data_IF_582500258875
#
_entry.id   IF_582500258875
#
_cell.length_a   1.000
_cell.length_b   1.000
_cell.length_c   1.000
_cell.angle_alpha   90.00
_cell.angle_beta   90.00
_cell.angle_gamma   90.00
#
_symmetry.space_group_name_H-M   'P 1'
#
loop_
_entity.id
_entity.type
_entity.pdbx_description
1 polymer ?
#
# COMPACT_ATOMS: atom_id res chain seq x y z
N UNK A 1 28.38 -21.33 -28.23
CA UNK A 1 27.38 -20.29 -27.46
C UNK A 1 28.06 -20.86 -26.16
N UNK A 2 28.64 -20.12 -25.51
CA UNK A 2 29.73 -20.04 -24.28
C UNK A 2 29.36 -19.76 -23.41
N UNK A 3 29.64 -20.21 -22.35
CA UNK A 3 29.35 -20.70 -20.90
C UNK A 3 29.06 -18.72 -20.31
N UNK A 4 29.80 -17.47 -21.33
CA UNK A 4 29.48 -16.53 -20.67
C UNK A 4 28.13 -15.75 -21.31
N UNK A 5 27.82 -16.36 -22.28
CA UNK A 5 26.23 -16.21 -23.00
C UNK A 5 25.05 -16.15 -21.09
N UNK A 6 25.17 -17.57 -20.88
CA UNK A 6 24.24 -17.53 -19.70
C UNK A 6 24.45 -17.16 -18.75
N UNK A 7 25.84 -16.54 -18.32
CA UNK A 7 26.24 -16.40 -16.90
C UNK A 7 26.39 -14.62 -17.39
N UNK A 8 26.18 -14.06 -18.27
CA UNK A 8 25.69 -13.02 -18.55
C UNK A 8 24.16 -12.20 -18.77
N UNK A 9 23.03 -13.05 -19.67
CA UNK A 9 22.15 -13.17 -19.47
C UNK A 9 21.48 -13.24 -18.09
N UNK A 10 22.35 -14.22 -16.91
CA UNK A 10 21.48 -14.19 -15.48
C UNK A 10 21.71 -13.05 -14.76
N UNK A 11 22.70 -12.40 -15.20
CA UNK A 11 23.04 -10.93 -14.51
C UNK A 11 22.62 -9.54 -15.32
N UNK A 12 22.45 -9.85 -16.67
CA UNK A 12 21.45 -8.76 -17.24
C UNK A 12 19.72 -9.03 -16.87
N UNK A 13 19.41 -10.06 -16.95
CA UNK A 13 18.09 -10.17 -16.61
C UNK A 13 17.73 -10.57 -15.13
N UNK A 14 18.63 -10.34 -13.89
CA UNK A 14 18.42 -10.50 -12.79
C UNK A 14 16.90 -9.63 -12.30
N UNK A 15 16.42 -10.48 -12.08
CA UNK A 15 14.99 -9.45 -10.87
C UNK A 15 15.33 -8.64 -10.24
N UNK A 16 14.58 -7.83 -10.12
CA UNK A 16 14.79 -6.28 -9.41
C UNK A 16 14.72 -6.54 -7.69
N UNK A 17 13.87 -7.90 -7.55
CA UNK A 17 13.28 -8.50 -5.90
C UNK A 17 14.56 -9.07 -5.53
N UNK A 18 15.55 -9.39 -6.40
CA UNK A 18 16.67 -10.27 -5.86
C UNK A 18 17.87 -9.68 -5.33
N UNK A 19 18.10 -10.38 -3.73
CA UNK A 19 18.68 -9.88 -2.69
C UNK A 19 20.30 -9.13 -3.68
N UNK A 20 20.64 -7.50 -3.53
CA UNK A 20 21.89 -6.71 -3.89
C UNK A 20 22.93 -7.23 -3.01
N UNK A 21 23.73 -7.64 -3.52
CA UNK A 21 25.09 -7.93 -3.39
C UNK A 21 25.64 -9.51 -3.54
N UNK A 22 24.82 -10.48 -3.86
CA UNK A 22 24.88 -11.59 -4.38
C UNK A 22 24.82 -11.45 -5.85
N UNK A 23 26.35 -12.16 -6.39
CA UNK A 23 26.39 -12.69 -7.81
C UNK A 23 25.55 -13.36 -8.43
N UNK A 24 24.52 -13.63 -9.12
CA UNK A 24 23.61 -15.12 -9.47
C UNK A 24 25.08 -16.20 -10.49
N UNK A 25 26.27 -17.28 -10.01
CA UNK A 25 26.85 -17.81 -10.34
C UNK A 25 26.62 -19.28 -10.88
N UNK A 26 26.41 -19.76 -11.66
CA UNK A 26 26.25 -21.23 -11.91
C UNK A 26 27.32 -22.40 -11.57
N UNK A 27 26.67 -23.11 -10.66
CA UNK A 27 27.95 -24.45 -9.94
C UNK A 27 28.95 -25.00 -11.07
N UNK A 28 30.28 -24.71 -10.88
CA UNK A 28 30.81 -25.16 -12.06
C UNK A 28 30.67 -26.26 -12.56
N UNK A 29 30.22 -27.43 -11.23
CA UNK A 29 30.00 -28.63 -11.82
C UNK A 29 28.52 -28.57 -12.85
N UNK A 30 27.79 -28.15 -12.09
CA UNK A 30 26.85 -28.23 -14.09
C UNK A 30 27.14 -27.45 -14.93
N UNK A 31 28.03 -26.91 -15.59
CA UNK A 31 28.60 -26.52 -16.50
C UNK A 31 29.45 -27.95 -16.98
N UNK A 32 30.32 -28.41 -16.19
CA UNK A 32 30.56 -29.31 -16.87
C UNK A 32 30.16 -30.62 -17.25
N UNK A 33 29.03 -31.09 -16.51
CA UNK A 33 27.88 -31.52 -16.36
C UNK A 33 27.41 -31.47 -18.03
N UNK A 34 26.68 -30.38 -18.28
CA UNK A 34 26.31 -29.54 -19.82
C UNK A 34 27.68 -29.91 -20.65
N UNK A 35 28.73 -29.55 -20.54
CA UNK A 35 29.76 -30.17 -21.43
C UNK A 35 29.65 -31.52 -21.67
N UNK A 36 30.21 -32.01 -20.51
CA UNK A 36 29.96 -33.83 -21.11
C UNK A 36 28.71 -34.67 -21.84
N UNK A 37 27.79 -33.58 -21.41
CA UNK A 37 26.78 -33.88 -22.33
C UNK A 37 26.63 -33.56 -23.79
N UNK A 38 26.93 -32.82 -24.16
CA UNK A 38 26.63 -32.12 -25.76
C UNK A 38 27.83 -32.41 -26.17
N UNK A 39 29.33 -32.27 -25.53
CA UNK A 39 30.45 -32.51 -26.35
C UNK A 39 31.39 -33.33 -26.05
N UNK A 40 31.04 -34.77 -24.99
CA UNK A 40 32.12 -35.59 -24.87
C UNK A 40 30.79 -36.88 -24.25
N UNK A 41 31.37 -38.05 -24.02
CA UNK A 41 30.33 -38.82 -23.16
C UNK A 41 29.21 -38.71 -22.60
N UNK A 42 28.25 -39.12 -22.43
CA UNK A 42 27.20 -39.66 -21.93
C UNK A 42 27.76 -39.43 -20.41
N UNK A 43 27.23 -38.72 -19.09
CA UNK A 43 27.85 -39.06 -17.96
C UNK A 43 26.41 -40.41 -17.41
N UNK A 44 27.27 -41.43 -16.80
CA UNK A 44 26.49 -42.46 -15.96
C UNK A 44 25.37 -42.08 -15.43
N UNK A 45 24.26 -42.64 -15.35
CA UNK A 45 23.27 -42.40 -14.63
C UNK A 45 23.48 -42.22 -13.27
N UNK A 46 24.23 -42.45 -12.26
CA UNK A 46 24.97 -42.30 -10.92
C UNK A 46 25.19 -40.90 -10.88
N UNK A 47 25.64 -40.62 -11.81
CA UNK A 47 26.50 -38.96 -11.91
C UNK A 47 25.25 -38.14 -12.57
N UNK A 48 24.32 -38.41 -13.30
CA UNK A 48 23.13 -37.93 -13.38
C UNK A 48 22.52 -37.66 -12.47
N UNK A 49 21.86 -38.78 -11.95
CA UNK A 49 21.14 -38.31 -10.21
C UNK A 49 21.79 -37.48 -9.31
N UNK A 50 23.03 -37.24 -8.95
CA UNK A 50 24.03 -36.19 -8.54
C UNK A 50 23.52 -34.96 -8.93
N UNK A 51 24.32 -34.71 -10.09
CA UNK A 51 23.73 -33.41 -10.87
C UNK A 51 22.44 -32.57 -10.58
N UNK A 52 21.29 -33.81 -11.03
CA UNK A 52 19.88 -33.32 -10.85
C UNK A 52 20.03 -32.72 -9.38
N UNK A 53 20.09 -33.74 -8.22
CA UNK A 53 19.74 -33.29 -6.76
C UNK A 53 20.66 -32.30 -6.58
N UNK A 54 21.94 -31.89 -7.47
CA UNK A 54 22.77 -30.83 -6.68
C UNK A 54 22.34 -29.30 -7.67
N UNK A 55 21.75 -29.69 -8.62
CA UNK A 55 21.26 -28.83 -9.50
C UNK A 55 19.04 -28.50 -8.27
N UNK A 56 18.52 -29.33 -7.93
CA UNK A 56 17.61 -28.95 -7.30
C UNK A 56 18.33 -28.15 -5.56
N UNK A 57 18.75 -28.08 -4.95
CA UNK A 57 19.49 -27.81 -4.04
C UNK A 57 19.75 -26.57 -4.40
N UNK A 58 20.25 -25.95 -5.55
CA UNK A 58 20.84 -24.88 -6.50
C UNK A 58 20.29 -24.12 -6.44
N UNK A 59 18.55 -24.81 -7.02
CA UNK A 59 17.54 -23.79 -7.67
C UNK A 59 16.93 -23.24 -6.46
N UNK A 60 16.67 -24.60 -5.31
CA UNK A 60 16.10 -24.12 -3.85
C UNK A 60 16.65 -23.06 -3.37
N UNK A 61 17.83 -23.04 -3.29
CA UNK A 61 18.97 -21.51 -3.12
C UNK A 61 18.93 -20.51 -3.11
N UNK A 62 18.78 -20.55 -4.67
CA UNK A 62 19.15 -19.12 -5.62
C UNK A 62 17.47 -18.57 -5.72
N UNK A 63 16.37 -19.38 -6.35
CA UNK A 63 15.91 -19.33 -6.41
C UNK A 63 14.66 -19.44 -5.70
N UNK A 64 14.02 -20.85 -5.63
CA UNK A 64 12.61 -20.74 -5.00
C UNK A 64 12.72 -20.22 -3.06
N UNK A 65 13.73 -20.43 -2.76
CA UNK A 65 13.89 -19.46 -1.45
C UNK A 65 13.75 -18.26 -1.24
N UNK A 66 13.90 -17.51 -2.41
CA UNK A 66 13.59 -15.96 -2.53
C UNK A 66 12.23 -15.91 -3.13
N UNK A 67 11.49 -16.93 -3.68
CA UNK A 67 10.37 -16.19 -3.61
C UNK A 67 9.32 -16.02 -2.97
N UNK A 68 9.51 -16.42 -1.64
CA UNK A 68 9.20 -15.21 -0.63
C UNK A 68 8.75 -13.92 -0.17
N UNK A 69 10.23 -13.69 -1.35
CA UNK A 69 10.96 -12.14 -1.27
C UNK A 69 10.08 -11.42 -2.37
N UNK A 70 10.08 -12.21 -3.51
CA UNK A 70 9.56 -12.01 -4.64
C UNK A 70 7.81 -11.65 -4.45
N UNK A 71 6.92 -12.55 -4.13
CA UNK A 71 6.13 -12.71 -3.70
C UNK A 71 5.25 -11.34 -2.81
N UNK A 72 6.34 -11.31 -1.52
CA UNK A 72 6.36 -10.00 -0.73
C UNK A 72 6.40 -8.63 -1.18
N UNK A 73 7.08 -8.70 -2.40
CA UNK A 73 7.39 -7.65 -3.12
C UNK A 73 6.52 -7.22 -4.13
N UNK A 74 5.56 -8.21 -4.88
CA UNK A 74 4.46 -8.55 -6.15
C UNK A 74 3.28 -8.16 -5.12
N UNK A 75 2.87 -8.87 -3.95
CA UNK A 75 1.58 -8.69 -3.03
C UNK A 75 2.01 -7.05 -2.46
N UNK A 76 3.14 -6.55 -1.62
CA UNK A 76 3.38 -4.95 -1.03
C UNK A 76 3.33 -3.95 -2.09
N UNK A 77 2.88 -4.27 -3.32
CA UNK A 77 2.05 -2.83 -3.98
C UNK A 77 0.76 -2.69 -3.73
N UNK A 78 -0.08 -3.43 -3.05
CA UNK A 78 -0.90 -3.10 -2.02
C UNK A 78 -1.21 -3.58 -0.82
N UNK A 79 -1.03 -3.23 0.18
CA UNK A 79 -0.93 -2.82 2.00
C UNK A 79 0.54 -3.66 2.29
N UNK A 80 0.34 -2.81 3.77
CA UNK A 80 1.38 -3.47 4.88
C UNK A 80 3.06 -4.12 4.86
N UNK A 81 3.39 -3.36 4.89
CA UNK A 81 4.99 -3.51 6.25
C UNK A 81 5.52 -4.04 6.28
N UNK A 82 6.89 -3.79 5.64
CA UNK A 82 8.11 -4.60 5.85
C UNK A 82 9.41 -3.92 5.21
N UNK A 83 9.95 -2.78 5.30
CA UNK A 83 11.08 -2.62 4.85
C UNK A 83 11.10 -2.13 6.67
N UNK A 84 11.69 -3.60 7.32
CA UNK A 84 12.38 -2.73 8.44
C UNK A 84 13.78 -3.17 8.90
N UNK A 85 14.53 -3.65 7.84
CA UNK A 85 16.14 -3.76 7.72
C UNK A 85 16.71 -2.32 6.43
N UNK A 86 16.86 -1.49 7.60
CA UNK A 86 18.27 -0.54 7.30
C UNK A 86 18.18 0.59 8.27
N UNK A 87 17.04 1.11 9.12
CA UNK A 87 17.11 2.00 10.44
C UNK A 87 17.05 1.52 11.10
N UNK A 88 18.08 1.24 12.75
CA UNK A 88 17.46 0.94 13.92
C UNK A 88 16.15 1.80 14.71
N UNK A 89 16.06 1.35 15.17
CA UNK A 89 14.68 1.72 16.31
C UNK A 89 14.48 2.90 16.83
N UNK A 90 15.91 3.33 17.13
CA UNK A 90 16.57 4.44 18.12
C UNK A 90 17.23 5.85 16.95
N UNK A 91 17.28 5.23 15.73
CA UNK A 91 17.53 5.95 14.58
C UNK A 91 16.39 6.66 13.72
N UNK A 92 15.33 5.60 13.87
CA UNK A 92 13.85 6.27 13.42
C UNK A 92 13.74 7.40 14.72
N UNK A 93 13.20 6.20 15.69
CA UNK A 93 12.86 7.35 16.60
C UNK A 93 13.51 9.11 16.22
N UNK A 94 14.91 9.16 16.17
CA UNK A 94 15.54 10.43 16.29
C UNK A 94 15.27 10.73 14.62
N UNK A 95 14.67 10.63 13.86
CA UNK A 95 14.21 10.96 12.29
C UNK A 95 12.84 11.77 12.67
N UNK A 96 12.04 10.64 13.65
CA UNK A 96 10.72 10.97 13.72
C UNK A 96 10.67 12.83 14.56
N UNK A 97 11.94 12.42 15.85
CA UNK A 97 11.71 13.69 16.25
C UNK A 97 12.45 14.95 16.09
N UNK A 98 13.10 14.55 14.60
CA UNK A 98 13.67 16.16 13.84
C UNK A 98 12.79 16.38 12.91
N UNK A 99 11.66 15.26 12.65
CA UNK A 99 10.60 15.93 11.54
C UNK A 99 9.77 17.06 12.09
N UNK A 100 8.94 16.20 13.36
CA UNK A 100 8.52 16.63 13.95
C UNK A 100 8.89 17.69 14.85
N UNK A 101 9.62 18.19 15.17
CA UNK A 101 10.48 19.47 15.27
C UNK A 101 10.66 20.38 14.21
N UNK A 102 10.89 19.91 12.94
CA UNK A 102 10.89 21.06 12.01
C UNK A 102 9.26 21.39 11.24
N UNK A 103 8.32 20.62 11.46
CA UNK A 103 6.83 20.53 11.30
C UNK A 103 6.42 21.45 12.07
N UNK A 104 7.06 21.64 13.75
CA UNK A 104 6.39 22.83 14.90
C UNK A 104 6.86 23.87 14.38
N UNK A 105 8.14 24.00 14.08
CA UNK A 105 8.50 25.10 13.49
C UNK A 105 8.13 25.96 12.56
N UNK A 106 7.90 25.22 11.48
CA UNK A 106 6.90 25.52 10.08
C UNK A 106 5.35 26.13 10.61
N UNK A 107 4.71 25.37 11.29
CA UNK A 107 3.60 26.02 12.07
C UNK A 107 3.36 27.31 12.30
N UNK A 108 4.78 27.07 13.49
CA UNK A 108 4.72 28.19 14.44
C UNK A 108 5.47 29.94 13.43
N UNK A 109 6.03 29.87 12.41
CA UNK A 109 6.78 30.99 11.80
C UNK A 109 5.49 30.75 10.36
N UNK A 110 4.59 30.06 9.56
CA UNK A 110 3.45 30.14 9.35
C UNK A 110 2.25 30.55 9.78
N UNK A 111 1.91 30.36 10.91
CA UNK A 111 1.18 31.47 11.92
C UNK A 111 1.19 32.88 11.97
N UNK A 112 3.05 33.19 12.31
CA UNK A 112 3.37 34.59 11.79
C UNK A 112 3.26 35.06 10.65
N UNK A 113 3.66 34.67 9.69
CA UNK A 113 3.24 35.19 8.04
C UNK A 113 1.62 35.41 7.77
N UNK A 114 0.77 34.32 8.51
CA UNK A 114 -1.10 35.06 8.53
C UNK A 114 -0.90 36.19 8.99
N UNK A 115 -0.31 35.58 10.50
CA UNK A 115 -0.68 37.55 11.49
C UNK A 115 0.11 38.61 10.43
N UNK A 116 0.73 38.42 10.25
CA UNK A 116 1.38 39.53 9.56
C UNK A 116 1.23 40.10 8.16
N UNK A 117 0.10 38.85 7.54
CA UNK A 117 -0.65 39.26 5.98
C UNK A 117 0.34 39.54 4.80
N UNK A 118 1.87 38.59 4.71
CA UNK A 118 2.56 38.17 4.09
C UNK A 118 2.01 37.29 2.69
N UNK A 119 2.29 38.08 1.99
CA UNK A 119 1.43 37.10 0.45
C UNK A 119 2.59 36.21 -0.20
N UNK A 120 3.92 35.89 0.01
CA UNK A 120 4.51 34.63 0.33
C UNK A 120 4.59 33.99 1.36
N UNK A 121 4.46 32.57 1.15
CA UNK A 121 5.13 31.94 2.25
C UNK A 121 6.64 31.63 2.20
N UNK A 122 7.66 32.70 2.71
CA UNK A 122 9.41 32.12 3.02
C UNK A 122 9.18 30.81 4.20
N UNK A 123 8.03 30.39 5.02
CA UNK A 123 8.29 29.38 6.14
C UNK A 123 7.97 27.80 4.98
N UNK A 124 7.34 28.15 4.13
CA UNK A 124 6.88 26.28 3.12
C UNK A 124 8.17 26.42 2.79
N UNK A 125 9.08 27.29 2.03
CA UNK A 125 10.39 27.17 1.48
C UNK A 125 11.79 26.57 2.05
N UNK A 126 11.50 27.55 3.29
CA UNK A 126 12.69 27.37 4.59
C UNK A 126 12.83 25.85 5.31
N UNK A 127 10.87 25.43 5.26
CA UNK A 127 11.07 23.77 6.05
C UNK A 127 11.48 22.89 4.65
N UNK A 128 11.46 23.38 3.67
CA UNK A 128 12.13 22.31 2.67
C UNK A 128 13.24 22.25 2.45
N UNK A 129 13.51 23.45 2.69
CA UNK A 129 14.84 23.25 2.51
C UNK A 129 15.72 22.84 3.46
N UNK A 130 15.65 23.12 4.59
CA UNK A 130 15.52 22.16 5.74
C UNK A 130 15.18 20.73 5.73
N UNK A 131 14.24 20.29 5.46
CA UNK A 131 13.80 18.99 5.23
C UNK A 131 15.11 18.68 3.89
N UNK A 132 15.15 19.03 2.90
CA UNK A 132 16.44 18.14 1.71
C UNK A 132 17.65 18.32 2.83
N UNK A 133 18.04 19.45 3.15
CA UNK A 133 19.36 19.94 3.79
C UNK A 133 19.86 18.37 4.90
N UNK A 134 18.74 17.90 5.34
CA UNK A 134 19.07 17.45 6.88
C UNK A 134 18.92 15.96 6.49
N UNK A 135 18.04 15.13 5.17
CA UNK A 135 17.55 13.85 5.44
C UNK A 135 18.13 13.65 3.77
N UNK A 136 18.32 14.45 2.92
CA UNK A 136 18.95 14.39 1.57
C UNK A 136 20.43 13.73 1.41
N UNK A 137 20.69 12.81 1.04
CA UNK A 137 22.27 12.60 0.90
C UNK A 137 23.55 13.56 -0.38
N UNK A 138 22.35 14.05 -1.28
CA UNK A 138 22.64 14.87 -2.15
C UNK A 138 21.56 16.11 -2.58
N UNK A 139 21.93 17.38 -2.99
CA UNK A 139 21.16 18.12 -3.40
C UNK A 139 19.75 17.70 -4.56
N UNK A 140 20.48 16.62 -5.29
CA UNK A 140 19.57 16.16 -6.36
C UNK A 140 19.00 14.90 -6.34
N UNK A 141 18.78 14.35 -5.05
CA UNK A 141 18.64 13.22 -4.40
C UNK A 141 17.55 12.78 -3.46
N UNK A 142 16.69 12.23 -3.39
CA UNK A 142 14.99 12.91 -2.90
C UNK A 142 15.51 11.62 -1.76
N UNK A 143 15.04 12.15 -0.38
CA UNK A 143 15.12 11.40 1.04
C UNK A 143 14.64 10.11 0.97
N UNK A 144 15.57 9.00 1.81
CA UNK A 144 14.95 7.99 1.65
C UNK A 144 13.20 7.52 2.13
N UNK A 145 12.73 6.38 1.65
CA UNK A 145 11.47 6.14 1.36
C UNK A 145 11.13 6.08 2.44
N UNK A 146 11.87 5.45 3.69
CA UNK A 146 11.83 5.28 5.42
C UNK A 146 11.17 7.02 6.17
N UNK A 147 12.21 7.99 5.25
CA UNK A 147 12.00 9.22 5.86
C UNK A 147 10.62 9.88 5.24
N UNK A 148 10.30 9.58 4.02
CA UNK A 148 9.10 10.39 3.55
C UNK A 148 8.20 9.76 3.99
N UNK A 149 7.88 8.10 4.45
CA UNK A 149 6.36 7.47 5.06
C UNK A 149 6.74 8.14 6.30
N UNK A 150 7.76 8.20 7.07
CA UNK A 150 7.50 8.81 8.61
C UNK A 150 7.02 10.36 8.47
N UNK A 151 6.97 11.13 7.63
CA UNK A 151 6.86 12.05 6.96
C UNK A 151 5.07 12.04 6.84
N UNK A 152 5.02 11.03 6.31
CA UNK A 152 3.28 10.60 6.37
C UNK A 152 2.74 10.52 7.02
N UNK A 153 3.11 9.99 8.13
CA UNK A 153 2.40 9.52 8.96
C UNK A 153 2.29 10.41 9.92
N UNK A 154 3.51 11.39 10.18
CA UNK A 154 3.43 12.40 10.84
C UNK A 154 2.12 13.58 10.46
N UNK A 155 2.04 13.91 9.39
CA UNK A 155 0.75 14.48 8.73
C UNK A 155 -0.52 14.22 8.80
N UNK A 156 -0.65 12.75 8.21
CA UNK A 156 -1.61 11.67 8.28
C UNK A 156 -2.29 10.93 9.82
N UNK A 157 -1.39 9.90 9.89
CA UNK A 157 -2.15 9.18 11.00
C UNK A 157 -2.08 9.90 12.66
N UNK A 158 -1.11 10.96 12.89
CA UNK A 158 -0.57 11.87 13.85
C UNK A 158 -1.22 12.97 13.87
N UNK A 159 -2.31 12.90 12.95
CA UNK A 159 -3.17 13.86 12.42
C UNK A 159 -2.66 15.77 12.53
N UNK A 160 -1.81 16.05 12.39
CA UNK A 160 -1.00 17.23 12.11
C UNK A 160 -1.56 18.27 11.41
N UNK A 161 -1.90 18.18 9.94
CA UNK A 161 -2.81 18.92 9.28
C UNK A 161 -4.35 18.95 9.60
N UNK A 162 -4.75 18.01 10.45
CA UNK A 162 -6.38 18.36 11.02
C UNK A 162 -6.26 19.60 12.20
N UNK A 163 -7.03 20.22 12.75
CA UNK A 163 -7.48 20.96 13.59
C UNK A 163 -7.31 20.02 14.84
N UNK A 164 -6.79 20.99 16.25
CA UNK A 164 -6.81 20.12 17.23
C UNK A 164 -8.18 20.03 17.85
N UNK A 165 -8.74 20.46 18.03
CA UNK A 165 -10.17 20.66 18.03
C UNK A 165 -11.28 20.37 17.07
N UNK A 166 -10.80 19.54 15.70
CA UNK A 166 -11.89 19.43 14.57
C UNK A 166 -13.41 19.27 15.12
N UNK A 167 -14.49 19.60 15.15
CA UNK A 167 -15.35 19.54 15.06
C UNK A 167 -16.19 18.88 13.66
N UNK A 168 -17.70 17.75 14.08
CA UNK A 168 -17.67 17.68 12.98
C UNK A 168 -18.65 19.62 12.33
N UNK A 169 -18.39 19.29 11.14
CA UNK A 169 -19.15 20.07 10.02
C UNK A 169 -18.12 21.61 10.41
N UNK A 170 -17.26 21.20 11.18
CA UNK A 170 -16.35 22.71 11.41
C UNK A 170 -15.80 23.06 10.20
N UNK A 171 -14.74 24.39 9.89
CA UNK A 171 -14.45 24.32 8.59
C UNK A 171 -13.34 24.07 8.60
N UNK A 172 -12.84 23.66 7.21
CA UNK A 172 -10.82 22.84 7.24
C UNK A 172 -10.12 24.16 6.66
N UNK A 173 -10.73 25.43 6.57
CA UNK A 173 -9.90 26.66 5.97
C UNK A 173 -8.79 27.19 6.57
N UNK A 174 -8.89 27.11 8.30
CA UNK A 174 -7.55 27.04 8.51
C UNK A 174 -6.71 26.51 8.77
N UNK A 175 -6.24 25.37 8.41
CA UNK A 175 -5.90 24.05 8.18
C UNK A 175 -5.37 24.06 6.70
N UNK A 176 -6.22 24.47 5.76
CA UNK A 176 -5.77 24.55 4.46
C UNK A 176 -4.82 25.91 4.20
N UNK A 177 -4.84 26.93 5.12
CA UNK A 177 -4.06 27.96 4.56
C UNK A 177 -2.82 28.01 5.41
N UNK A 178 -2.59 26.94 6.32
CA UNK A 178 -1.17 26.65 6.98
C UNK A 178 -0.63 25.65 5.96
N UNK A 179 -1.50 25.04 5.42
CA UNK A 179 -0.55 23.41 5.00
C UNK A 179 -0.86 23.04 3.70
N UNK A 180 -1.69 24.04 3.00
CA UNK A 180 -1.64 23.53 1.52
C UNK A 180 0.05 24.39 1.09
N UNK A 181 0.71 25.22 1.56
CA UNK A 181 1.48 26.05 1.00
C UNK A 181 2.93 24.88 0.81
N UNK A 182 2.88 24.40 2.32
CA UNK A 182 4.19 23.15 2.52
C UNK A 182 3.69 22.06 1.67
N UNK A 183 2.47 21.64 1.34
CA UNK A 183 1.98 20.24 1.16
C UNK A 183 2.40 20.74 -0.98
N UNK A 184 1.75 21.49 -1.09
CA UNK A 184 1.91 21.75 -2.28
C UNK A 184 3.71 21.77 -2.94
N UNK A 185 4.37 22.59 -2.19
CA UNK A 185 5.99 22.34 -2.55
C UNK A 185 6.61 21.18 -2.22
N UNK A 186 5.99 20.30 -1.05
CA UNK A 186 6.17 19.09 -1.20
C UNK A 186 6.23 17.79 -1.83
N UNK A 187 4.76 17.98 -2.80
CA UNK A 187 4.61 17.66 -4.27
C UNK A 187 4.76 17.99 -5.44
N UNK A 188 5.20 19.48 -5.82
CA UNK A 188 5.72 19.82 -6.66
C UNK A 188 6.99 19.51 -7.13
N UNK A 189 7.28 19.42 -8.60
CA UNK A 189 8.58 18.88 -8.92
C UNK A 189 8.96 20.17 -9.54
N UNK A 190 10.40 20.80 -9.06
CA UNK A 190 10.87 21.92 -9.66
C UNK A 190 12.35 20.97 -10.60
N UNK A 191 13.31 22.09 -11.50
CA UNK A 191 14.42 21.71 -11.97
C UNK A 191 15.07 21.80 -11.22
N UNK A 192 15.08 22.45 -9.84
CA UNK A 192 15.88 22.51 -9.02
C UNK A 192 15.94 22.09 -7.27
N UNK A 193 14.48 21.45 -7.60
CA UNK A 193 14.18 20.77 -6.26
C UNK A 193 13.20 19.55 -6.77
N UNK A 194 13.85 18.27 -6.41
CA UNK A 194 12.50 17.16 -6.62
C UNK A 194 11.78 17.20 -5.67
N UNK A 195 10.39 16.66 -6.31
CA UNK A 195 9.58 16.67 -4.91
C UNK A 195 9.77 15.48 -4.55
N UNK A 196 9.23 15.83 -2.74
CA UNK A 196 9.57 14.75 -1.97
C UNK A 196 8.03 13.27 -1.79
N UNK A 197 6.86 13.78 -2.15
CA UNK A 197 6.17 13.22 -1.90
C UNK A 197 5.70 13.38 -3.29
N UNK A 198 4.79 12.24 -3.35
CA UNK A 198 3.76 12.41 -4.94
C UNK A 198 2.11 12.80 -4.25
N UNK A 199 1.61 13.83 -5.20
CA UNK A 199 -0.11 13.11 -4.78
C UNK A 199 -0.76 12.20 -4.51
N UNK A 200 -0.18 11.24 -5.03
CA UNK A 200 -1.07 9.99 -5.41
C UNK A 200 -0.67 9.00 -4.45
N UNK A 201 0.49 9.49 -3.80
CA UNK A 201 0.58 8.44 -2.23
C UNK A 201 -0.04 9.01 -1.23
N UNK A 202 -0.07 10.77 -1.33
CA UNK A 202 -0.66 11.11 -0.12
C UNK A 202 -1.69 11.24 0.11
N UNK A 203 -2.64 11.20 -1.42
CA UNK A 203 -4.13 10.44 -1.55
C UNK A 203 -4.74 9.57 -0.85
N UNK A 204 -3.51 8.25 -1.62
CA UNK A 204 -3.67 7.14 -0.80
C UNK A 204 -3.34 6.64 -0.09
N UNK A 205 -2.63 7.67 0.95
CA UNK A 205 -2.61 7.73 2.68
C UNK A 205 -3.74 7.95 3.24
N UNK A 206 -4.23 9.32 3.21
CA UNK A 206 -5.36 10.00 3.39
C UNK A 206 -6.49 9.06 3.45
N UNK A 207 -7.22 8.12 2.36
CA UNK A 207 -8.32 7.73 2.15
C UNK A 207 -7.89 6.02 2.83
N UNK A 208 -6.75 5.85 3.17
CA UNK A 208 -6.26 4.42 3.47
C UNK A 208 -6.73 5.00 5.27
N UNK A 209 -6.22 5.83 5.89
CA UNK A 209 -6.40 6.41 7.38
C UNK A 209 -8.19 6.91 7.23
N UNK A 210 -8.64 7.17 6.32
CA UNK A 210 -10.24 7.62 6.18
C UNK A 210 -11.08 6.33 6.75
N UNK A 211 -10.79 5.49 5.63
CA UNK A 211 -11.14 4.04 6.07
C UNK A 211 -10.73 3.06 6.52
N UNK A 212 -9.61 3.28 7.49
CA UNK A 212 -9.18 2.60 8.62
C UNK A 212 -10.32 2.12 10.10
N UNK A 213 -10.36 1.07 9.97
CA UNK A 213 -11.09 0.67 10.73
C UNK A 213 -10.90 1.06 12.60
N UNK A 214 -12.16 1.91 13.27
CA UNK A 214 -12.12 2.71 14.08
C UNK A 214 -11.62 1.43 15.12
N UNK A 215 -10.48 1.90 15.69
CA UNK A 215 -9.74 1.08 17.14
C UNK A 215 -11.02 1.57 18.33
N UNK A 216 -12.37 1.99 18.37
CA UNK A 216 -13.32 2.19 19.21
C UNK A 216 -14.55 1.79 19.05
N UNK A 217 -14.61 0.23 19.19
CA UNK A 217 -16.37 0.30 19.53
C UNK A 217 -17.27 1.15 19.55
N UNK A 218 -16.69 2.60 20.14
CA UNK A 218 -17.67 3.22 21.18
C UNK A 218 -18.72 4.13 19.76
N UNK A 219 -17.96 4.02 18.41
CA UNK A 219 -18.29 4.84 17.39
C UNK A 219 -18.64 3.66 16.03
N UNK A 220 -20.37 3.51 16.60
CA UNK A 220 -20.95 2.57 15.37
C UNK A 220 -21.38 3.52 14.37
N UNK A 221 -21.38 4.43 14.10
CA UNK A 221 -21.43 5.26 13.23
C UNK A 221 -20.46 5.92 12.39
N UNK A 222 -19.66 5.39 10.84
CA UNK A 222 -18.79 6.21 10.07
C UNK A 222 -18.89 7.93 10.23
N UNK A 223 -20.26 8.24 9.72
CA UNK A 223 -20.45 9.78 9.44
C UNK A 223 -20.33 10.96 10.60
N UNK A 224 -19.92 10.28 12.10
CA UNK A 224 -20.00 11.04 13.15
C UNK A 224 -18.67 11.34 13.72
N UNK A 225 -17.65 10.28 12.50
CA UNK A 225 -16.42 10.65 12.74
C UNK A 225 -15.44 12.22 12.22
N UNK A 226 -15.32 13.04 12.80
CA UNK A 226 -14.78 14.39 12.71
C UNK A 226 -13.73 14.16 11.82
N UNK A 227 -12.39 13.41 12.52
CA UNK A 227 -11.27 12.96 11.64
C UNK A 227 -11.25 12.80 10.52
N UNK A 228 -12.73 12.08 10.36
CA UNK A 228 -12.29 11.03 8.65
C UNK A 228 -13.09 12.31 8.09
N UNK A 229 -13.80 12.76 8.38
CA UNK A 229 -14.26 13.94 8.03
C UNK A 229 -13.26 15.59 7.26
N UNK A 230 -12.67 15.74 8.01
CA UNK A 230 -11.40 16.40 8.00
C UNK A 230 -10.21 15.59 6.83
N UNK A 231 -10.10 14.43 6.57
CA UNK A 231 -9.44 13.91 5.64
C UNK A 231 -10.36 13.68 4.56
N UNK A 232 -11.45 13.76 4.37
CA UNK A 232 -12.81 13.49 2.95
C UNK A 232 -12.31 15.01 2.37
N UNK A 233 -12.49 16.24 3.44
CA UNK A 233 -12.40 17.52 2.93
C UNK A 233 -10.58 17.77 2.41
N UNK A 234 -9.98 17.22 3.14
CA UNK A 234 -8.44 17.36 2.56
C UNK A 234 -8.09 16.67 1.28
N UNK A 235 -9.07 15.49 1.21
CA UNK A 235 -9.05 14.69 -0.72
C UNK A 235 -9.81 16.26 -1.76
N UNK A 236 -10.87 16.08 -0.96
CA UNK A 236 -11.65 17.34 -1.93
C UNK A 236 -10.90 18.41 -2.43
N UNK A 237 -10.23 19.11 -1.37
CA UNK A 237 -9.31 20.36 -1.40
C UNK A 237 -8.37 20.01 -2.37
N UNK A 238 -7.65 18.77 -2.37
CA UNK A 238 -6.19 18.71 -3.49
C UNK A 238 -7.33 18.08 -4.88
N UNK A 239 -7.81 17.21 -4.49
CA UNK A 239 -8.61 17.55 -5.84
C UNK A 239 -9.39 18.37 -6.81
N UNK A 240 -9.84 19.46 -6.11
CA UNK A 240 -11.13 20.23 -6.89
C UNK A 240 -10.15 21.56 -6.24
N UNK A 241 -9.28 22.27 -5.68
CA UNK A 241 -9.03 23.33 -5.22
C UNK A 241 -8.42 24.35 -6.40
N UNK A 242 -8.48 24.74 -7.18
CA UNK A 242 -7.31 25.96 -8.18
C UNK A 242 -6.19 26.06 -7.54
N UNK A 243 -5.72 25.83 -6.45
CA UNK A 243 -4.34 26.13 -5.32
C UNK A 243 -3.69 24.69 -5.91
N UNK A 244 -4.07 23.39 -6.42
CA UNK A 244 -3.29 22.26 -6.22
C UNK A 244 -3.40 22.47 -7.69
N UNK A 245 -3.97 22.58 -8.60
CA UNK A 245 -4.08 22.63 -10.03
C UNK A 245 -2.61 22.37 -10.88
N UNK A 246 -1.83 22.99 -10.58
CA UNK A 246 -0.25 22.82 -11.12
C UNK A 246 0.50 21.49 -10.53
N UNK A 247 0.24 21.56 -9.29
CA UNK A 247 0.33 20.27 -8.37
C UNK A 247 0.11 18.95 -9.41
N UNK A 248 -1.35 18.77 -9.29
CA UNK A 248 -2.32 17.55 -10.31
C UNK A 248 -1.64 17.41 -11.71
N UNK A 249 -0.82 18.28 -12.52
CA UNK A 249 -0.06 17.93 -13.41
C UNK A 249 0.99 19.12 -13.74
N UNK A 250 2.13 19.05 -14.17
CA UNK A 250 3.00 19.83 -15.05
C UNK A 250 2.90 19.65 -16.57
N UNK A 251 2.97 21.18 -16.95
CA UNK A 251 2.57 21.32 -18.36
C UNK A 251 1.21 20.91 -19.00
N UNK A 252 0.90 21.98 -19.37
CA UNK A 252 -1.14 22.14 -19.32
C UNK A 252 -1.93 21.23 -20.04
N UNK A 253 -1.26 20.57 -21.17
CA UNK A 253 -1.59 19.34 -22.16
C UNK A 253 -1.58 18.24 -21.01
N UNK A 254 -0.68 17.55 -20.79
CA UNK A 254 -0.49 16.34 -20.30
C UNK A 254 -1.15 16.57 -18.68
N UNK A 255 -1.05 17.97 -17.60
CA UNK A 255 -2.01 18.19 -16.77
C UNK A 255 -3.48 18.03 -16.64
N UNK A 256 -3.81 18.14 -17.74
CA UNK A 256 -5.54 17.97 -17.94
C UNK A 256 -5.61 16.46 -17.74
N UNK A 257 -4.87 15.72 -18.57
CA UNK A 257 -5.20 14.32 -18.96
C UNK A 257 -4.21 13.26 -17.52
N UNK A 258 -3.03 13.83 -16.79
CA UNK A 258 -2.82 13.39 -15.41
C UNK A 258 -3.87 13.81 -14.36
N UNK A 259 -4.04 14.68 -14.15
CA UNK A 259 -5.53 15.33 -13.29
C UNK A 259 -6.89 14.45 -13.55
N UNK A 260 -6.87 14.07 -14.83
CA UNK A 260 -8.24 13.26 -14.78
C UNK A 260 -7.73 12.07 -14.36
N UNK A 261 -6.72 11.60 -14.76
CA UNK A 261 -6.14 9.87 -14.63
C UNK A 261 -6.35 9.97 -12.72
N UNK A 262 -5.61 10.81 -11.89
CA UNK A 262 -5.66 10.92 -10.33
C UNK A 262 -7.15 10.96 -9.78
N UNK A 263 -7.96 11.44 -10.53
CA UNK A 263 -9.45 11.52 -10.27
C UNK A 263 -10.15 10.68 -10.44
N UNK A 264 -9.73 10.35 -11.54
CA UNK A 264 -10.32 8.75 -12.23
C UNK A 264 -10.36 7.32 -11.14
N UNK A 265 -8.58 7.79 -10.59
CA UNK A 265 -8.04 6.74 -10.02
C UNK A 265 -8.37 6.74 -8.54
N UNK A 266 -8.89 8.11 -7.78
CA UNK A 266 -9.55 7.96 -6.79
C UNK A 266 -11.10 7.33 -6.68
N UNK A 267 -12.14 8.04 -8.12
CA UNK A 267 -13.48 7.59 -8.18
C UNK A 267 -13.52 5.99 -8.21
N UNK A 268 -12.47 5.30 -8.80
CA UNK A 268 -12.24 3.76 -9.05
C UNK A 268 -11.82 3.08 -8.08
N UNK A 269 -11.36 3.75 -7.02
CA UNK A 269 -11.20 3.27 -5.42
C UNK A 269 -12.12 3.13 -4.80
N UNK A 270 -13.02 4.48 -4.96
CA UNK A 270 -13.96 4.72 -3.90
C UNK A 270 -15.19 3.81 -4.15
N UNK A 271 -15.79 3.72 -5.45
CA UNK A 271 -16.16 2.50 -5.81
C UNK A 271 -16.10 1.13 -5.89
N UNK A 272 -14.90 0.80 -5.91
CA UNK A 272 -14.17 -0.46 -5.57
C UNK A 272 -14.56 -1.06 -4.06
N UNK A 273 -14.70 0.04 -3.52
CA UNK A 273 -14.49 -0.16 -1.54
C UNK A 273 -15.47 0.83 -1.57
N UNK A 274 -17.01 0.29 -1.45
CA UNK A 274 -18.14 1.17 -1.46
C UNK A 274 -18.08 1.06 0.24
N UNK A 275 -17.49 2.44 0.33
CA UNK A 275 -17.51 2.75 2.39
C UNK A 275 -18.67 4.13 2.41
N UNK A 276 -18.98 4.47 3.58
CA UNK A 276 -19.62 5.82 3.81
C UNK A 276 -19.19 7.12 3.27
N UNK A 277 -17.56 7.29 3.60
CA UNK A 277 -16.79 7.91 3.24
C UNK A 277 -16.59 8.01 1.66
N UNK A 278 -15.90 6.75 1.23
CA UNK A 278 -16.04 6.57 -0.02
C UNK A 278 -17.34 7.36 -1.01
N UNK A 279 -18.00 6.39 -0.54
CA UNK A 279 -19.43 6.80 -1.41
C UNK A 279 -19.53 8.63 -1.48
N UNK A 280 -19.43 9.09 0.01
CA UNK A 280 -19.59 10.96 -0.23
C UNK A 280 -18.66 11.45 -0.97
N UNK A 281 -17.52 10.78 -0.61
CA UNK A 281 -16.10 11.82 -1.67
C UNK A 281 -16.73 11.41 -3.19
N UNK A 282 -16.96 10.37 -3.67
CA UNK A 282 -17.34 10.05 -5.15
C UNK A 282 -18.62 11.05 -5.48
N UNK A 283 -19.41 11.20 -4.75
CA UNK A 283 -20.92 11.96 -4.52
C UNK A 283 -20.28 13.48 -4.99
N UNK A 284 -19.43 13.91 -4.30
CA UNK A 284 -18.79 14.70 -3.92
C UNK A 284 -17.89 15.43 -5.48
N UNK A 285 -17.46 14.60 -5.65
CA UNK A 285 -16.31 14.80 -7.10
C UNK A 285 -17.58 14.91 -8.20
N UNK A 286 -18.52 14.20 -8.37
CA UNK A 286 -19.40 14.24 -9.47
C UNK A 286 -20.29 15.38 -9.38
N UNK A 287 -20.53 15.92 -8.01
CA UNK A 287 -21.32 16.92 -8.20
C UNK A 287 -20.14 18.25 -8.97
N UNK A 288 -19.14 17.79 -9.33
CA UNK A 288 -18.23 18.85 -9.83
C UNK A 288 -18.15 19.00 -11.06
N UNK A 289 -18.30 19.60 -12.01
CA UNK A 289 -18.42 20.29 -13.34
C UNK A 289 -17.45 19.65 -14.12
N UNK A 290 -16.38 18.87 -13.23
CA UNK A 290 -15.15 18.49 -14.56
C UNK A 290 -14.52 17.35 -14.62
N UNK A 291 -15.80 16.36 -14.54
CA UNK A 291 -14.99 14.82 -14.68
C UNK A 291 -15.29 14.14 -15.91
N UNK A 292 -14.20 13.64 -16.33
CA UNK A 292 -14.58 12.60 -17.85
C UNK A 292 -15.52 11.77 -17.65
N UNK A 293 -16.20 11.22 -18.33
CA UNK A 293 -17.38 10.10 -18.20
C UNK A 293 -18.17 10.42 -17.09
N UNK A 294 -18.46 11.32 -16.99
CA UNK A 294 -19.44 11.87 -16.17
C UNK A 294 -20.53 10.99 -15.80
N UNK A 295 -21.62 10.90 -16.97
CA UNK A 295 -22.35 9.65 -16.88
C UNK A 295 -22.08 8.15 -16.92
N UNK A 296 -20.96 7.69 -16.74
CA UNK A 296 -20.86 6.15 -16.95
C UNK A 296 -20.29 6.35 -15.19
N UNK A 297 -19.96 7.33 -14.52
CA UNK A 297 -19.03 6.90 -13.41
C UNK A 297 -20.50 7.13 -12.63
N UNK A 298 -21.26 8.17 -12.88
CA UNK A 298 -22.69 8.19 -12.18
C UNK A 298 -23.68 6.51 -11.95
N UNK A 299 -23.61 5.82 -12.92
CA UNK A 299 -23.91 4.73 -13.07
C UNK A 299 -23.57 3.49 -12.50
N UNK A 300 -21.90 3.39 -12.20
CA UNK A 300 -21.56 2.89 -11.17
C UNK A 300 -21.69 3.15 -9.83
N UNK A 301 -21.72 4.50 -9.71
CA UNK A 301 -22.12 5.22 -8.22
C UNK A 301 -23.36 4.82 -8.02
N UNK A 302 -24.80 4.65 -8.88
CA UNK A 302 -25.77 4.17 -8.51
C UNK A 302 -25.63 2.47 -8.31
N UNK A 303 -24.80 1.61 -9.10
CA UNK A 303 -24.95 0.61 -8.73
C UNK A 303 -24.01 0.20 -7.43
N UNK A 304 -23.07 0.82 -6.99
CA UNK A 304 -22.11 0.60 -5.93
C UNK A 304 -23.32 0.66 -4.49
N UNK A 305 -23.80 2.16 -4.67
CA UNK A 305 -24.62 2.45 -3.35
C UNK A 305 -26.06 1.17 -3.64
N UNK A 306 -26.66 0.76 -4.29
CA UNK A 306 -27.44 -0.03 -4.47
C UNK A 306 -27.17 -1.43 -3.71
N UNK A 307 -25.75 -2.05 -4.07
CA UNK A 307 -25.07 -2.78 -3.44
C UNK A 307 -24.88 -2.75 -1.96
N UNK A 308 -24.42 -1.62 -1.63
CA UNK A 308 -24.11 -0.89 0.11
C UNK A 308 -25.37 -1.41 0.56
N UNK A 309 -26.71 -0.80 0.06
CA UNK A 309 -27.62 -0.86 0.92
C UNK A 309 -28.45 -2.50 1.14
N UNK A 310 -28.16 -3.13 0.20
CA UNK A 310 -28.09 -4.44 0.00
C UNK A 310 -28.34 -5.48 1.46
N UNK A 311 -26.90 -4.94 1.63
CA UNK A 311 -25.58 -5.70 2.42
C UNK A 311 -25.98 -5.17 3.60
N UNK A 312 -26.98 -3.64 3.74
CA UNK A 312 -27.33 -3.67 5.64
C UNK A 312 -27.92 -3.99 5.71
N UNK A 313 -29.17 -4.71 4.86
CA UNK A 313 -30.50 -5.01 4.65
C UNK A 313 -30.64 -6.76 5.70
N UNK A 314 -30.07 -7.11 5.36
CA UNK A 314 -29.85 -8.76 5.82
C UNK A 314 -29.32 -8.95 7.24
N UNK A 315 -28.87 -7.50 8.00
CA UNK A 315 -28.52 -7.32 9.23
C UNK A 315 -29.70 -7.13 10.02
N UNK A 316 -31.21 -7.69 9.50
CA UNK A 316 -32.30 -7.22 10.48
C UNK A 316 -32.25 -7.96 11.57
N UNK A 317 -32.10 -7.35 12.62
CA UNK A 317 -31.97 -7.62 14.30
C UNK A 317 -32.95 -8.69 14.07
N UNK A 318 -32.92 -10.27 14.73
CA UNK A 318 -33.68 -11.26 15.28
C UNK A 318 -34.40 -10.95 16.63
N UNK A 319 -35.41 -9.88 16.41
CA UNK A 319 -35.82 -9.36 17.71
C UNK A 319 -36.60 -11.12 18.49
N UNK A 320 -35.84 -11.05 19.71
CA UNK A 320 -35.92 -12.17 20.68
C UNK A 320 -36.72 -11.80 22.06
N UNK A 321 -37.83 -11.20 22.00
CA UNK A 321 -38.86 -11.10 23.08
C UNK A 321 -39.55 -12.04 23.46
N UNK A 322 -39.25 -13.07 23.84
CA UNK A 322 -40.45 -14.25 24.12
C UNK A 322 -40.21 -15.62 24.18
N UNK A 323 -39.43 -16.01 25.47
CA UNK A 323 -40.26 -17.15 26.10
C UNK A 323 -39.55 -17.52 27.55
N UNK A 324 -40.38 -16.99 28.58
CA UNK A 324 -39.48 -17.16 29.95
C UNK A 324 -40.41 -18.40 30.54
N UNK A 325 -39.75 -19.13 31.23
CA UNK A 325 -40.18 -20.50 32.30
C UNK A 325 -39.48 -21.72 31.53
N UNK A 326 -38.61 -21.99 32.55
CA UNK A 326 -38.45 -23.26 32.93
C UNK A 326 -38.24 -24.85 32.44
N UNK A 327 -37.75 -25.89 32.61
CA UNK A 327 -36.62 -26.70 33.26
C UNK A 327 -35.73 -27.16 33.17
N UNK A 328 -34.81 -27.97 34.62
CA UNK A 328 -33.93 -28.27 34.55
C UNK A 328 -34.10 -29.79 34.85
N UNK A 329 -33.38 -30.44 33.62
CA UNK A 329 -32.63 -31.94 34.06
C UNK A 329 -31.64 -32.26 32.94
N UNK A 330 -30.89 -32.96 33.19
CA UNK A 330 -29.87 -34.30 32.86
C UNK A 330 -29.11 -34.23 31.93
N UNK A 331 -27.35 -33.74 32.03
CA UNK A 331 -26.68 -34.66 31.41
C UNK A 331 -26.79 -35.92 30.53
N UNK A 332 -26.25 -35.51 29.26
CA UNK A 332 -25.12 -36.61 28.79
C UNK A 332 -24.74 -35.86 27.52
N UNK A 333 -23.20 -35.75 27.63
CA UNK A 333 -21.66 -36.29 26.79
C UNK A 333 -22.58 -36.77 25.43
N UNK A 334 -21.61 -35.28 24.18
CA UNK A 334 -20.85 -36.40 23.10
C UNK A 334 -20.30 -35.07 22.55
N UNK A 335 -18.77 -34.89 22.52
CA UNK A 335 -17.95 -34.70 22.01
C UNK A 335 -18.07 -33.05 20.66
N UNK A 336 -17.33 -32.32 21.14
CA UNK A 336 -17.25 -31.29 20.53
C UNK A 336 -16.69 -31.51 18.94
N UNK A 337 -16.88 -30.89 18.14
CA UNK A 337 -16.15 -31.22 16.55
C UNK A 337 -15.84 -29.80 16.58
N UNK A 338 -14.61 -29.22 16.03
CA UNK A 338 -14.18 -27.77 15.96
C UNK A 338 -13.02 -28.09 14.41
N UNK A 339 -14.18 -27.93 13.62
CA UNK A 339 -13.53 -27.18 12.26
C UNK A 339 -13.20 -26.06 12.61
N UNK A 340 -12.14 -25.46 11.79
CA UNK A 340 -11.39 -24.50 11.82
C UNK A 340 -11.03 -23.79 10.43
N UNK A 341 -12.33 -23.26 9.65
CA UNK A 341 -12.00 -22.64 8.38
C UNK A 341 -10.88 -21.26 8.88
N UNK A 342 -9.42 -21.37 8.54
CA UNK A 342 -8.41 -20.36 8.39
C UNK A 342 -8.57 -20.29 7.27
N UNK A 343 -9.17 -18.83 6.98
CA UNK A 343 -8.25 -18.15 4.98
C UNK A 343 -6.91 -18.74 5.00
N UNK A 344 -6.40 -19.41 3.97
CA UNK A 344 -5.30 -19.81 4.01
C UNK A 344 -4.64 -18.68 2.82
N UNK A 345 -3.52 -17.82 3.40
CA UNK A 345 -2.76 -16.72 3.01
C UNK A 345 -2.32 -17.34 2.20
N UNK A 346 -2.05 -17.33 0.65
CA UNK A 346 -1.07 -17.98 -0.19
C UNK A 346 0.09 -18.12 0.48
N UNK A 347 0.80 -19.69 1.18
CA UNK A 347 2.26 -19.85 1.62
C UNK A 347 2.69 -20.12 0.13
N UNK A 348 4.36 -19.58 -0.06
CA UNK A 348 5.00 -20.01 -0.51
C UNK A 348 5.73 -21.69 -0.58
N UNK A 349 6.26 -21.97 -1.56
CA UNK A 349 6.43 -23.42 -1.82
C UNK A 349 7.43 -23.84 -0.78
N UNK A 350 7.10 -24.68 0.01
CA UNK A 350 7.74 -25.48 1.49
C UNK A 350 8.54 -26.96 0.91
N UNK A 351 9.84 -26.65 1.28
CA UNK A 351 10.82 -27.09 1.23
C UNK A 351 10.44 -29.17 1.58
N UNK A 352 9.71 -29.72 1.22
CA UNK A 352 9.58 -30.83 1.51
C UNK A 352 10.83 -31.73 1.86
N UNK A 353 11.24 -32.04 3.29
CA UNK A 353 12.48 -32.66 3.20
C UNK A 353 11.42 -34.24 3.33
N UNK A 354 12.17 -35.46 2.23
CA UNK A 354 11.35 -36.90 2.09
C UNK A 354 11.69 -37.60 0.66
N UNK A 355 11.52 -38.41 0.49
CA UNK A 355 11.24 -39.27 -0.45
C UNK A 355 9.81 -38.92 -1.31
N UNK A 356 10.63 -38.10 -2.54
CA UNK A 356 9.19 -37.86 -3.89
C UNK A 356 8.60 -38.93 -4.18
N UNK A 357 6.93 -39.39 -3.55
CA UNK A 357 6.57 -40.77 -4.37
C UNK A 357 5.94 -40.48 -5.41
N UNK A 358 6.85 -40.73 -6.56
CA UNK A 358 5.69 -40.32 -7.61
C UNK A 358 4.09 -41.00 -7.86
N UNK A 359 3.37 -40.00 -8.24
CA UNK A 359 1.83 -40.11 -8.42
C UNK A 359 1.77 -40.53 -9.71
N UNK A 360 1.07 -41.19 -10.31
CA UNK A 360 0.60 -41.66 -11.43
C UNK A 360 0.01 -40.50 -12.27
N UNK A 361 -0.28 -39.65 -13.70
CA UNK A 361 -1.13 -39.03 -13.94
C UNK A 361 -2.57 -39.36 -14.12
N UNK A 362 -3.32 -38.27 -12.92
CA UNK A 362 -4.83 -38.56 -13.21
C UNK A 362 -5.36 -38.84 -11.55
N UNK A 363 -4.56 -39.04 -10.47
CA UNK A 363 -4.54 -38.74 -9.18
C UNK A 363 -5.60 -37.55 -9.02
N UNK A 364 -6.72 -37.72 -8.14
CA UNK A 364 -7.47 -36.90 -7.28
C UNK A 364 -7.45 -36.49 -6.07
N UNK A 365 -7.34 -35.76 -5.42
CA UNK A 365 -7.31 -35.90 -3.78
C UNK A 365 -8.66 -36.52 -3.47
N UNK A 366 -8.94 -37.55 -2.32
CA UNK A 366 -9.77 -37.62 -1.85
C UNK A 366 -10.81 -36.65 -1.81
N UNK A 367 -12.26 -36.48 -1.81
CA UNK A 367 -13.26 -36.04 -1.57
C UNK A 367 -13.57 -34.96 -2.84
N UNK A 368 -12.92 -35.09 -4.01
CA UNK A 368 -13.28 -34.54 -5.31
C UNK A 368 -13.97 -35.66 -6.11
N UNK A 369 -14.88 -35.96 -5.33
CA UNK A 369 -16.13 -37.06 -6.21
C UNK A 369 -17.19 -35.99 -6.30
N UNK A 370 -17.79 -35.57 -7.43
CA UNK A 370 -18.41 -35.00 -7.94
C UNK A 370 -19.80 -35.85 -7.10
N UNK A 371 -20.64 -34.91 -6.80
CA UNK A 371 -22.45 -35.21 -6.47
C UNK A 371 -22.81 -35.64 -7.53
N UNK A 372 -23.51 -36.87 -7.61
CA UNK A 372 -24.60 -36.95 -8.50
C UNK A 372 -25.70 -36.53 -7.87
#
# INVERSE_FOLDING_TARGET
MRLADTQIDLTRDRPSWFPSGKSLQLPLALLETRHRIVHRHLPSLAELKRAAAASLEWLWEWYWSQLDEAFKTGANASAHGGEEEDMGVESRQLVREKLQSMLKTYVKERKNEVKSKRKESKAASTALSSYNLRFSPSTTTTPSVQTQRLLLQLLVDEKMTLPTDKKLKSTMSGAFLIWSPFLLAACTNTPAEPAILTISTLIAHMMKAMNAPSASRAMVNPDLDPVREGLHDWILHILTSAEWAQARGSAAAAAAAAASTIMEDVLANCLSEPTFWNLKLAEKLLQGADVPNLQAWRAIMDAATAEANVANDDDMEVDVEGIQTAIAVGERVVKQDNGEGASEKMRGPVKVLGMWKPKPLGWLPDGWEEDE
#
